data_IF_880434389311
#
_entry.id   IF_880434389311
#
_cell.length_a   1.000
_cell.length_b   1.000
_cell.length_c   1.000
_cell.angle_alpha   90.00
_cell.angle_beta   90.00
_cell.angle_gamma   90.00
#
_symmetry.space_group_name_H-M   'P 1'
#
loop_
_entity.id
_entity.type
_entity.pdbx_description
1 polymer ?
#
# COMPACT_ATOMS: atom_id res chain seq x y z
N UNK A 1 29.71 -23.74 -8.14
CA UNK A 1 30.67 -22.54 -8.52
C UNK A 1 31.03 -22.29 -9.65
N UNK A 2 29.72 -22.36 -10.57
CA UNK A 2 30.03 -22.14 -12.52
C UNK A 2 30.01 -20.44 -12.40
N UNK A 3 28.97 -19.38 -11.29
CA UNK A 3 29.27 -18.51 -11.83
C UNK A 3 30.56 -17.63 -11.26
N UNK A 4 31.20 -18.02 -10.24
CA UNK A 4 32.38 -17.89 -9.69
C UNK A 4 33.63 -17.92 -10.90
N UNK A 5 33.55 -18.84 -11.22
CA UNK A 5 34.61 -19.10 -12.70
C UNK A 5 34.05 -18.51 -13.64
N UNK A 6 33.11 -18.64 -13.88
CA UNK A 6 32.42 -17.40 -15.08
C UNK A 6 33.17 -16.11 -14.95
N UNK A 7 32.97 -15.98 -13.72
CA UNK A 7 32.87 -14.16 -13.45
C UNK A 7 34.44 -13.99 -13.38
N UNK A 8 35.57 -14.85 -13.20
CA UNK A 8 36.97 -14.67 -13.09
C UNK A 8 37.09 -14.76 -14.51
N UNK A 9 37.02 -15.77 -15.37
CA UNK A 9 37.38 -16.03 -17.18
C UNK A 9 36.96 -15.25 -17.45
N UNK A 10 35.65 -14.21 -17.02
CA UNK A 10 35.21 -12.92 -18.09
C UNK A 10 35.95 -11.98 -17.07
N UNK A 11 36.38 -11.92 -16.26
CA UNK A 11 36.92 -10.61 -15.82
C UNK A 11 35.65 -9.49 -14.70
N UNK A 12 34.52 -10.23 -14.33
CA UNK A 12 33.03 -10.05 -13.73
C UNK A 12 33.47 -9.08 -12.24
N UNK A 13 33.48 -8.11 -12.15
CA UNK A 13 33.40 -8.04 -10.53
C UNK A 13 32.15 -7.89 -10.01
N UNK A 14 31.86 -8.69 -9.06
CA UNK A 14 30.00 -8.82 -8.60
C UNK A 14 29.65 -6.85 -7.85
N UNK A 15 28.79 -6.70 -8.29
CA UNK A 15 28.51 -5.19 -7.80
C UNK A 15 27.02 -5.32 -7.15
N UNK A 16 26.39 -4.61 -6.32
CA UNK A 16 25.16 -4.63 -5.86
C UNK A 16 24.34 -3.36 -6.54
N UNK A 17 23.56 -3.80 -6.85
CA UNK A 17 22.70 -3.06 -8.14
C UNK A 17 21.56 -1.81 -6.94
N UNK A 18 22.22 -1.01 -7.59
CA UNK A 18 21.88 0.56 -6.97
C UNK A 18 20.62 0.90 -7.69
N UNK A 19 18.94 0.80 -7.73
CA UNK A 19 18.39 1.57 -8.76
C UNK A 19 18.07 2.55 -8.00
N UNK A 20 18.29 4.12 -9.20
CA UNK A 20 18.03 5.19 -8.75
C UNK A 20 16.79 5.19 -8.71
N UNK A 21 15.90 6.11 -7.56
CA UNK A 21 14.08 6.68 -7.66
C UNK A 21 13.99 7.16 -9.05
N UNK A 22 13.14 7.18 -9.56
CA UNK A 22 12.84 7.63 -10.97
C UNK A 22 11.66 8.35 -10.31
N UNK A 23 11.48 10.21 -10.71
CA UNK A 23 9.80 10.69 -10.35
C UNK A 23 9.06 10.38 -11.71
N UNK A 24 7.48 10.53 -11.09
CA UNK A 24 6.65 10.40 -11.65
C UNK A 24 6.67 11.46 -12.24
N UNK A 25 6.67 11.90 -13.56
CA UNK A 25 6.75 13.42 -14.17
C UNK A 25 5.58 14.46 -13.96
N UNK A 26 4.05 14.05 -13.32
CA UNK A 26 3.26 14.14 -12.99
C UNK A 26 2.68 14.76 -13.77
N UNK A 27 0.92 14.11 -13.73
CA UNK A 27 -0.05 14.84 -14.60
C UNK A 27 -1.22 14.33 -13.85
N UNK A 28 -1.89 15.54 -12.84
CA UNK A 28 -2.95 16.02 -12.52
C UNK A 28 -3.28 16.30 -11.14
N UNK A 29 -3.93 17.68 -11.50
CA UNK A 29 -4.32 18.27 -10.53
C UNK A 29 -4.98 17.59 -9.95
N UNK A 30 -5.41 17.03 -9.05
CA UNK A 30 -6.92 16.20 -8.23
C UNK A 30 -7.58 17.04 -7.56
N UNK A 31 -8.69 17.10 -8.78
CA UNK A 31 -9.98 17.95 -7.96
C UNK A 31 -10.22 17.25 -6.40
N UNK A 32 -10.22 18.43 -5.64
CA UNK A 32 -11.31 18.12 -4.58
C UNK A 32 -12.77 17.84 -4.54
N UNK A 33 -13.21 15.97 -4.74
CA UNK A 33 -14.25 15.66 -3.81
C UNK A 33 -14.20 15.17 -2.82
N UNK A 34 -14.19 16.42 -1.60
CA UNK A 34 -14.80 16.23 -0.65
C UNK A 34 -16.10 15.23 -0.03
N UNK A 35 -16.32 14.04 -0.17
CA UNK A 35 -17.58 13.94 0.42
C UNK A 35 -17.43 12.79 1.51
N UNK A 36 -17.53 13.47 2.46
CA UNK A 36 -18.27 12.30 3.71
C UNK A 36 -17.40 11.93 4.56
N UNK A 37 -17.29 12.94 5.49
CA UNK A 37 -17.04 12.46 6.87
C UNK A 37 -17.67 11.41 7.78
N UNK A 38 -17.47 9.96 6.85
CA UNK A 38 -18.12 9.35 7.89
C UNK A 38 -17.89 8.86 8.74
N UNK A 39 -18.07 9.44 10.49
CA UNK A 39 -17.64 8.37 11.39
C UNK A 39 -16.97 7.22 11.61
N UNK A 40 -15.90 6.66 12.08
CA UNK A 40 -15.65 5.55 12.27
C UNK A 40 -15.83 4.69 13.28
N UNK A 41 -17.28 4.89 13.63
CA UNK A 41 -17.90 4.62 14.67
C UNK A 41 -18.56 3.23 14.72
N UNK A 42 -17.98 2.59 15.53
CA UNK A 42 -19.00 0.42 15.48
C UNK A 42 -19.38 0.20 14.63
N UNK A 43 -18.41 -0.33 13.40
CA UNK A 43 -18.61 -1.24 12.63
C UNK A 43 -18.16 -2.83 13.22
N UNK A 44 -18.47 -3.59 13.58
CA UNK A 44 -18.10 -5.13 14.30
C UNK A 44 -17.68 -6.09 12.88
N UNK A 45 -16.44 -5.68 12.70
CA UNK A 45 -16.07 -6.51 11.64
C UNK A 45 -16.38 -8.21 11.78
N UNK A 46 -16.52 -8.96 12.45
CA UNK A 46 -16.52 -9.72 13.03
C UNK A 46 -18.30 -10.42 12.34
N UNK A 47 -19.42 -9.54 11.86
CA UNK A 47 -20.67 -9.85 12.28
C UNK A 47 -20.71 -9.74 10.19
N UNK A 48 -19.86 -8.71 10.02
CA UNK A 48 -20.18 -8.45 8.58
C UNK A 48 -19.87 -10.07 7.22
N UNK A 49 -21.42 -9.51 6.68
CA UNK A 49 -20.85 -11.06 5.08
C UNK A 49 -19.77 -10.71 4.77
N UNK A 50 -18.83 -12.07 3.88
CA UNK A 50 -17.69 -11.70 3.07
C UNK A 50 -18.19 -11.01 1.96
N UNK A 51 -18.89 -10.58 1.63
CA UNK A 51 -19.07 -9.54 0.10
C UNK A 51 -19.29 -8.41 1.08
N UNK A 52 -19.59 -7.66 2.15
CA UNK A 52 -19.53 -6.73 2.40
C UNK A 52 -18.07 -6.32 3.34
N UNK A 53 -17.53 -7.37 3.86
CA UNK A 53 -15.74 -7.55 4.41
C UNK A 53 -15.03 -6.67 3.84
N UNK A 54 -15.33 -7.44 1.86
CA UNK A 54 -14.28 -7.16 1.23
C UNK A 54 -14.66 -5.67 0.51
N UNK A 55 -16.10 -5.14 0.64
CA UNK A 55 -15.67 -3.30 0.51
C UNK A 55 -15.12 -2.50 1.27
N UNK A 56 -15.95 -3.17 2.70
CA UNK A 56 -15.29 -2.16 3.44
C UNK A 56 -13.55 -2.43 3.52
N UNK A 57 -13.02 -3.71 3.16
CA UNK A 57 -11.00 -3.62 3.36
C UNK A 57 -10.94 -2.90 1.80
N UNK A 58 -11.82 -2.76 0.75
CA UNK A 58 -11.71 -1.83 -0.78
C UNK A 58 -11.92 -0.61 -0.41
N UNK A 59 -12.49 -0.09 0.61
CA UNK A 59 -12.70 1.48 0.85
C UNK A 59 -11.47 1.91 1.74
N UNK A 60 -11.03 1.15 2.95
CA UNK A 60 -10.16 1.62 3.88
C UNK A 60 -8.75 1.00 3.27
N UNK A 61 -8.43 0.46 2.10
CA UNK A 61 -7.68 0.56 1.11
C UNK A 61 -7.76 2.14 0.40
N UNK A 62 -8.70 2.57 -0.30
CA UNK A 62 -8.55 3.54 -1.42
C UNK A 62 -8.25 4.65 0.01
N UNK A 63 -8.81 4.54 1.16
CA UNK A 63 -8.71 5.90 2.02
C UNK A 63 -7.44 6.07 2.41
N UNK A 64 -6.48 4.85 2.50
CA UNK A 64 -5.29 4.96 2.97
C UNK A 64 -4.64 5.31 1.66
N UNK A 65 -4.54 4.79 0.66
CA UNK A 65 -4.12 5.43 -0.68
C UNK A 65 -3.41 7.13 -1.01
N UNK A 66 -5.49 7.77 -0.52
CA UNK A 66 -5.56 9.33 -1.07
C UNK A 66 -4.94 9.71 0.53
N UNK A 67 -4.82 9.33 1.56
CA UNK A 67 -4.07 9.91 2.62
C UNK A 67 -2.58 9.73 2.87
N UNK A 68 -2.07 8.50 2.19
CA UNK A 68 -0.90 8.97 1.61
C UNK A 68 -0.43 9.44 -0.46
N UNK A 69 -1.43 9.94 -0.92
CA UNK A 69 -1.18 10.33 -1.69
C UNK A 69 -1.49 12.70 -1.19
N UNK A 70 -2.17 12.60 -0.09
CA UNK A 70 -1.99 13.53 0.25
C UNK A 70 -1.43 13.74 1.59
N UNK A 71 -0.15 12.97 1.60
CA UNK A 71 1.24 13.19 2.56
C UNK A 71 0.66 12.88 3.88
N UNK A 72 -0.18 12.18 4.10
CA UNK A 72 -1.11 12.13 5.92
C UNK A 72 -0.62 10.96 6.05
N UNK A 73 0.78 10.41 6.24
CA UNK A 73 1.41 9.26 6.22
C UNK A 73 0.83 8.48 7.95
N UNK A 74 0.58 9.54 9.40
CA UNK A 74 -0.14 9.08 10.08
C UNK A 74 -1.40 8.55 10.04
N UNK A 75 -2.10 9.22 9.37
CA UNK A 75 -3.48 8.35 8.83
C UNK A 75 -3.73 7.24 8.21
N UNK A 76 -2.62 7.38 6.73
CA UNK A 76 -2.39 6.07 6.03
C UNK A 76 -1.94 4.75 6.83
N UNK A 77 -1.07 5.23 7.97
CA UNK A 77 -0.57 4.07 8.95
C UNK A 77 -1.87 3.58 10.27
N UNK A 78 -2.58 4.63 10.73
CA UNK A 78 -3.79 4.14 11.35
C UNK A 78 -4.80 3.02 10.46
N UNK A 79 -5.01 3.86 9.04
CA UNK A 79 -6.14 3.21 8.16
C UNK A 79 -5.27 1.66 7.82
N UNK A 80 -3.76 1.39 7.75
CA UNK A 80 -2.80 0.28 7.30
C UNK A 80 -3.20 -0.88 8.66
N UNK A 81 -2.73 -0.46 9.36
CA UNK A 81 -3.19 -1.16 10.69
C UNK A 81 -4.36 -1.69 10.55
N UNK A 82 -5.13 -0.83 10.60
CA UNK A 82 -6.95 -1.26 11.01
C UNK A 82 -7.24 -2.23 9.85
N UNK A 83 -6.59 -2.18 8.49
CA UNK A 83 -7.00 -2.84 7.12
C UNK A 83 -5.98 -4.31 7.63
N UNK A 84 -4.93 -4.29 8.03
CA UNK A 84 -4.27 -6.02 8.73
C UNK A 84 -5.82 -6.52 10.05
N UNK A 85 -6.18 -5.76 10.97
CA UNK A 85 -7.30 -5.70 11.87
C UNK A 85 -8.21 -6.67 10.80
N UNK A 86 -8.89 -5.85 10.19
CA UNK A 86 -10.20 -6.39 9.43
C UNK A 86 -9.49 -7.84 8.38
N UNK A 87 -8.34 -7.37 7.90
CA UNK A 87 -8.14 -8.65 7.47
C UNK A 87 -8.07 -10.02 7.95
N UNK A 88 -8.32 -10.06 9.95
CA UNK A 88 -8.25 -11.51 9.98
C UNK A 88 -9.45 -11.94 10.35
N UNK A 89 -10.51 -11.48 9.61
CA UNK A 89 -11.73 -11.95 9.60
C UNK A 89 -12.14 -11.81 8.57
N UNK A 90 -11.39 -11.90 7.69
CA UNK A 90 -11.96 -12.71 5.98
C UNK A 90 -11.29 -14.63 6.04
N UNK A 91 -10.85 -15.14 7.01
CA UNK A 91 -9.76 -16.13 7.07
C UNK A 91 -11.71 -16.76 7.50
#
# INVERSE_FOLDING_TARGET
AIQVEYNKLHKITPQKISKPIREKLIDEIIEEKAKGQHGLDDVDYAQLPPPQLKRELKRLTEMMKYEAELLNFEKAAALRDKLREVKKYEA
#
